data_IF_621405600380
#
_entry.id   IF_621405600380
#
_cell.length_a   1.000
_cell.length_b   1.000
_cell.length_c   1.000
_cell.angle_alpha   90.00
_cell.angle_beta   90.00
_cell.angle_gamma   90.00
#
_symmetry.space_group_name_H-M   'P 1'
#
loop_
_entity.id
_entity.type
_entity.pdbx_description
1 polymer ?
#
# COMPACT_ATOMS: atom_id res chain seq x y z
N UNK A 1 0.74 11.01 23.03
CA UNK A 1 0.41 10.70 22.44
C UNK A 1 0.47 11.77 21.32
N UNK A 2 2.10 10.92 20.46
CA UNK A 2 2.08 11.97 19.00
C UNK A 2 1.25 12.28 18.23
N UNK A 3 1.23 13.12 17.41
CA UNK A 3 0.24 13.46 16.27
C UNK A 3 0.59 12.47 15.04
N UNK A 4 2.11 11.56 15.10
CA UNK A 4 2.61 10.74 13.84
C UNK A 4 1.50 9.28 13.88
N UNK A 5 1.06 9.26 15.08
CA UNK A 5 0.41 8.16 15.70
C UNK A 5 -1.14 7.65 15.00
N UNK A 6 -1.64 9.36 14.72
CA UNK A 6 -2.80 9.17 14.25
C UNK A 6 -3.24 8.64 12.04
N UNK A 7 -1.74 8.59 11.59
CA UNK A 7 -1.92 8.39 10.48
C UNK A 7 -1.44 7.18 9.68
N UNK A 8 -1.41 5.78 10.43
CA UNK A 8 -0.96 4.56 10.52
C UNK A 8 -2.27 3.22 9.91
N UNK A 9 -2.09 2.37 8.75
CA UNK A 9 -2.80 2.05 8.17
C UNK A 9 -2.24 0.41 9.34
N UNK A 10 -3.82 0.04 9.60
CA UNK A 10 -3.70 -1.54 9.77
C UNK A 10 -3.71 -2.40 8.25
N UNK A 11 -2.72 -3.33 8.00
CA UNK A 11 -3.17 -4.67 6.79
C UNK A 11 -4.14 -4.99 7.02
N UNK A 12 -4.86 -5.48 6.46
CA UNK A 12 -5.67 -7.00 6.64
C UNK A 12 -5.96 -7.34 4.28
N UNK A 13 -5.99 -8.76 4.69
CA UNK A 13 -6.07 -9.57 3.94
C UNK A 13 -7.00 -10.27 3.23
N UNK A 14 -7.81 -10.42 2.03
CA UNK A 14 -8.93 -11.21 1.80
C UNK A 14 -8.38 -11.91 0.83
N UNK A 15 -8.70 -13.33 0.78
CA UNK A 15 -8.18 -14.41 -0.37
C UNK A 15 -8.76 -14.71 -1.41
N UNK A 16 -10.35 -14.53 -1.37
CA UNK A 16 -12.11 -14.60 -1.77
C UNK A 16 -12.67 -13.63 -2.33
N UNK A 17 -12.39 -12.35 -3.42
CA UNK A 17 -10.93 -12.40 -4.12
C UNK A 17 -10.04 -11.53 -3.24
N UNK A 18 -8.77 -12.08 -3.56
CA UNK A 18 -7.67 -11.26 -3.36
C UNK A 18 -7.78 -10.11 -3.13
N UNK A 19 -7.77 -9.49 -2.36
CA UNK A 19 -7.49 -8.09 -1.71
C UNK A 19 -7.12 -8.02 -0.67
N UNK A 20 -6.08 -6.67 -0.66
CA UNK A 20 -5.44 -6.23 0.76
C UNK A 20 -6.07 -4.91 1.03
N UNK A 21 -6.78 -4.70 2.50
CA UNK A 21 -6.97 -3.95 2.64
C UNK A 21 -6.58 -2.77 3.94
N UNK A 22 -6.36 -1.29 3.84
CA UNK A 22 -5.70 -0.44 4.25
C UNK A 22 -6.60 0.07 5.21
N UNK A 23 -6.63 -0.04 6.19
CA UNK A 23 -7.81 0.10 7.54
C UNK A 23 -6.87 1.38 8.67
N UNK A 24 -7.09 2.79 8.34
CA UNK A 24 -7.18 3.71 9.50
C UNK A 24 -6.65 3.19 10.68
N UNK A 25 -6.06 3.67 11.53
CA UNK A 25 -6.02 3.35 12.80
C UNK A 25 -7.40 3.66 13.94
N UNK A 26 -7.59 4.66 13.47
CA UNK A 26 -9.14 5.45 14.01
C UNK A 26 -10.49 4.49 13.52
N UNK A 27 -10.29 4.15 12.53
CA UNK A 27 -11.64 3.86 11.88
C UNK A 27 -12.29 2.60 12.62
N UNK A 28 -10.77 1.72 13.19
CA UNK A 28 -11.87 0.21 13.96
C UNK A 28 -12.53 0.80 14.90
N UNK A 29 -12.55 1.52 15.32
CA UNK A 29 -13.35 1.94 16.98
C UNK A 29 -14.91 3.01 16.29
N UNK A 30 -15.10 3.17 15.08
CA UNK A 30 -15.80 4.03 14.21
C UNK A 30 -16.98 2.78 13.79
N UNK A 31 -17.85 2.80 14.27
CA UNK A 31 -19.18 2.16 13.29
C UNK A 31 -19.27 2.75 11.68
N UNK A 32 -19.07 3.91 11.58
CA UNK A 32 -19.05 4.64 10.09
C UNK A 32 -17.93 4.85 9.57
N UNK A 33 -16.68 4.82 10.18
CA UNK A 33 -15.36 4.03 9.82
C UNK A 33 -15.33 3.52 8.42
N UNK A 34 -14.14 3.82 7.81
CA UNK A 34 -13.76 3.75 6.35
C UNK A 34 -12.43 2.75 5.92
N UNK A 35 -12.32 2.12 4.87
CA UNK A 35 -10.92 1.72 4.35
C UNK A 35 -10.75 1.62 3.62
N UNK A 36 -9.98 1.60 3.11
CA UNK A 36 -9.22 1.31 1.28
C UNK A 36 -9.30 -0.32 0.74
N UNK A 37 -10.13 -0.81 0.14
CA UNK A 37 -9.85 -1.94 -0.54
C UNK A 37 -8.94 -2.13 -1.73
N UNK A 38 -7.95 -2.95 -1.92
CA UNK A 38 -7.38 -2.59 -3.05
C UNK A 38 -7.38 -4.25 -3.46
N UNK A 39 -7.48 -4.31 -5.16
CA UNK A 39 -7.68 -5.81 -5.81
C UNK A 39 -7.73 -5.82 -6.88
N UNK A 40 -7.67 -6.87 -7.51
CA UNK A 40 -7.34 -6.92 -9.11
C UNK A 40 -8.92 -7.27 -9.67
N UNK A 41 -9.35 -6.55 -10.65
CA UNK A 41 -10.58 -7.28 -11.57
C UNK A 41 -10.41 -7.40 -12.78
N UNK A 42 -9.90 -9.10 -13.46
CA UNK A 42 -9.85 -9.34 -14.24
C UNK A 42 -10.88 -9.51 -15.29
N UNK A 43 -10.87 -8.82 -16.30
CA UNK A 43 -12.44 -8.47 -17.17
C UNK A 43 -12.05 -9.55 -18.12
N UNK A 44 -12.78 -11.05 -18.34
CA UNK A 44 -12.80 -11.60 -20.13
C UNK A 44 -12.12 -13.00 -19.34
N UNK A 45 -12.24 -14.14 -20.31
CA UNK A 45 -11.92 -15.16 -20.28
C UNK A 45 -10.37 -15.02 -20.78
N UNK A 46 -10.01 -16.40 -20.01
CA UNK A 46 -8.51 -16.03 -19.24
C UNK A 46 -7.09 -15.79 -20.32
N UNK A 47 -7.47 -15.57 -21.25
CA UNK A 47 -6.50 -16.34 -22.75
C UNK A 47 -6.25 -14.61 -23.70
N UNK A 48 -6.34 -13.86 -23.33
CA UNK A 48 -5.81 -12.48 -24.08
C UNK A 48 -4.80 -11.91 -23.34
N UNK A 49 -3.64 -11.17 -24.00
CA UNK A 49 -2.70 -10.32 -22.98
C UNK A 49 -3.57 -9.00 -22.60
N UNK A 50 -4.52 -9.13 -21.43
CA UNK A 50 -5.32 -8.38 -20.91
C UNK A 50 -4.64 -7.29 -20.21
N UNK A 51 -4.84 -5.92 -20.08
CA UNK A 51 -4.68 -5.08 -19.35
C UNK A 51 -5.19 -5.02 -17.51
N UNK A 52 -3.94 -5.34 -16.94
CA UNK A 52 -4.00 -5.45 -15.65
C UNK A 52 -5.09 -4.32 -15.00
N UNK A 53 -6.09 -4.77 -14.41
CA UNK A 53 -6.86 -3.04 -13.97
C UNK A 53 -7.22 -3.78 -12.22
N UNK A 54 -6.32 -2.60 -11.71
CA UNK A 54 -6.37 -2.63 -10.04
C UNK A 54 -7.46 -1.96 -9.53
N UNK A 55 -8.84 -1.99 -9.03
CA UNK A 55 -9.55 -1.30 -8.31
C UNK A 55 -9.27 -1.10 -7.28
N UNK A 56 -9.80 0.16 -7.21
CA UNK A 56 -9.41 0.30 -5.29
C UNK A 56 -10.92 1.17 -4.89
N UNK A 57 -11.13 0.45 -3.67
CA UNK A 57 -12.62 0.67 -3.37
C UNK A 57 -12.50 1.42 -2.07
N UNK A 58 -13.66 2.29 -1.62
CA UNK A 58 -14.18 2.70 -0.43
C UNK A 58 -15.07 1.77 0.50
N UNK A 59 -14.68 1.01 1.54
CA UNK A 59 -15.66 -0.15 2.17
C UNK A 59 -15.83 0.84 3.13
N UNK A 60 -17.20 0.17 3.95
CA UNK A 60 -17.45 0.66 5.84
C UNK A 60 -16.59 -0.59 6.29
N UNK A 61 -16.31 -0.47 7.37
CA UNK A 61 -15.92 -1.08 8.08
C UNK A 61 -16.27 -2.17 9.07
N UNK A 62 -17.55 -1.87 8.81
CA UNK A 62 -19.05 -2.50 9.89
C UNK A 62 -19.49 -3.72 8.79
N UNK A 63 -19.51 -3.44 7.42
CA UNK A 63 -20.08 -4.01 6.15
C UNK A 63 -19.24 -5.24 5.97
N UNK A 64 -18.26 -4.76 5.44
CA UNK A 64 -16.98 -5.37 4.34
C UNK A 64 -15.88 -6.06 4.92
N UNK A 65 -15.11 -5.34 6.70
CA UNK A 65 -14.22 -5.66 7.22
C UNK A 65 -13.99 -7.38 7.59
N UNK A 66 -15.21 -7.87 8.19
CA UNK A 66 -15.81 -9.50 8.45
C UNK A 66 -14.79 -10.07 7.25
N UNK A 67 -15.08 -9.73 6.31
CA UNK A 67 -14.07 -10.80 5.14
C UNK A 67 -13.07 -10.71 5.13
N UNK A 68 -12.03 -10.10 4.95
CA UNK A 68 -10.83 -9.50 6.27
C UNK A 68 -10.07 -10.50 7.17
N UNK A 69 -8.79 -10.52 7.22
CA UNK A 69 -7.52 -10.39 7.88
C UNK A 69 -6.94 -10.11 8.24
N UNK A 70 -6.57 -9.91 9.39
CA UNK A 70 -5.54 -8.59 9.72
C UNK A 70 -4.09 -9.90 9.36
N UNK A 71 -3.56 -8.79 8.73
CA UNK A 71 -1.91 -9.21 8.51
C UNK A 71 -1.28 -9.22 9.59
N UNK A 72 -0.16 -9.95 10.10
CA UNK A 72 0.81 -10.03 11.16
C UNK A 72 1.83 -8.71 10.75
N UNK A 73 1.37 -7.43 10.69
CA UNK A 73 2.58 -6.59 10.75
C UNK A 73 2.25 -4.98 11.67
N UNK A 74 3.11 -4.92 11.50
CA UNK A 74 3.03 -3.10 12.38
C UNK A 74 2.19 -2.35 11.41
N UNK A 75 1.54 -1.54 11.98
CA UNK A 75 0.45 -0.64 10.86
C UNK A 75 1.51 0.03 10.20
N UNK A 76 1.14 0.28 8.81
CA UNK A 76 1.97 1.20 7.65
C UNK A 76 1.02 2.72 7.93
N UNK A 77 2.51 3.69 7.05
CA UNK A 77 2.49 4.71 7.20
C UNK A 77 1.62 5.44 5.76
N UNK A 78 1.37 4.13 4.68
CA UNK A 78 0.58 3.61 3.26
C UNK A 78 1.08 3.09 2.19
N UNK A 79 1.08 3.58 0.69
CA UNK A 79 1.41 2.70 -0.20
C UNK A 79 2.24 3.59 -1.14
N UNK A 80 3.13 2.89 -1.61
CA UNK A 80 4.26 3.79 -2.36
C UNK A 80 4.08 3.85 -3.84
N UNK A 81 3.41 2.76 -4.06
CA UNK A 81 2.91 2.24 -5.39
C UNK A 81 2.60 1.12 -5.64
N UNK A 82 1.54 0.55 -7.19
CA UNK A 82 1.74 -0.80 -7.35
C UNK A 82 2.33 -0.81 -8.52
N UNK A 83 2.93 -2.47 -8.68
CA UNK A 83 3.51 -3.17 -9.84
C UNK A 83 3.13 -4.20 -10.45
N UNK A 84 2.98 -4.51 -11.88
CA UNK A 84 2.51 -5.47 -12.27
C UNK A 84 3.90 -6.28 -13.33
N UNK A 85 4.22 -7.03 -12.25
CA UNK A 85 5.51 -7.92 -12.97
C UNK A 85 5.67 -9.42 -12.85
N UNK A 86 5.93 -10.13 -14.40
CA UNK A 86 5.67 -11.38 -14.08
C UNK A 86 4.34 -12.00 -14.03
N UNK A 87 3.67 -11.83 -14.32
CA UNK A 87 2.26 -12.39 -14.17
C UNK A 87 1.57 -12.15 -12.84
N UNK A 88 2.26 -11.11 -11.65
CA UNK A 88 2.06 -10.66 -10.19
C UNK A 88 1.67 -9.14 -10.04
N UNK A 89 0.79 -9.09 -9.61
CA UNK A 89 0.38 -7.61 -9.12
C UNK A 89 0.80 -6.99 -7.90
N UNK A 90 1.73 -6.56 -7.60
CA UNK A 90 2.48 -6.30 -6.12
C UNK A 90 2.02 -4.66 -5.80
N UNK A 91 2.02 -4.48 -4.56
CA UNK A 91 1.53 -3.41 -3.64
C UNK A 91 2.62 -3.20 -2.60
N UNK A 92 3.27 -2.07 -2.43
CA UNK A 92 4.35 -1.36 -1.84
C UNK A 92 4.09 -1.11 -0.80
N UNK A 93 4.18 -1.25 0.80
CA UNK A 93 3.81 -0.82 1.84
C UNK A 93 4.93 -0.31 2.19
N UNK A 94 4.79 1.28 2.97
CA UNK A 94 5.81 1.59 3.71
C UNK A 94 5.88 1.56 5.05
N UNK A 95 6.45 0.55 5.37
CA UNK A 95 6.75 0.17 7.29
C UNK A 95 7.43 0.68 8.04
N UNK A 96 8.02 1.61 7.49
CA UNK A 96 8.92 2.09 8.31
C UNK A 96 9.51 3.49 7.56
N UNK A 97 9.26 4.79 8.26
CA UNK A 97 9.79 6.09 7.88
C UNK A 97 10.40 6.86 9.09
N UNK A 98 11.48 7.71 8.42
CA UNK A 98 12.32 8.66 9.87
C UNK A 98 12.18 9.94 9.72
N UNK A 99 11.40 10.65 10.81
CA UNK A 99 11.60 11.75 10.41
C UNK A 99 12.50 12.69 10.16
N UNK A 100 12.73 13.96 9.29
CA UNK A 100 13.57 14.55 8.90
C UNK A 100 13.92 15.88 9.47
N UNK A 101 12.64 16.81 9.12
CA UNK A 101 12.47 18.04 9.68
C UNK A 101 11.12 18.45 9.48
N UNK A 102 10.59 19.22 9.88
CA UNK A 102 9.19 20.31 9.98
C UNK A 102 9.42 21.47 8.73
N UNK A 103 8.83 21.94 7.53
CA UNK A 103 9.16 22.78 6.76
C UNK A 103 8.93 24.21 7.83
N UNK A 104 7.95 24.22 8.55
CA UNK A 104 7.93 25.21 9.74
C UNK A 104 9.40 25.94 10.33
N UNK A 105 9.85 24.43 10.85
CA UNK A 105 11.40 25.12 11.44
C UNK A 105 12.53 25.30 10.48
N UNK A 106 12.10 24.84 9.16
CA UNK A 106 13.29 25.86 8.10
C UNK A 106 13.00 27.03 7.31
N UNK A 107 11.44 27.51 7.65
CA UNK A 107 10.88 28.73 7.09
C UNK A 107 9.37 29.37 8.04
N UNK A 108 8.74 29.79 8.80
CA UNK A 108 8.08 29.90 9.71
C UNK A 108 6.71 30.95 8.81
N UNK A 109 7.27 30.86 7.73
CA UNK A 109 6.10 31.19 6.86
C UNK A 109 5.18 30.22 6.40
N UNK A 110 5.40 28.76 6.31
CA UNK A 110 4.86 27.79 5.90
C UNK A 110 4.43 26.86 6.87
N UNK A 111 3.19 26.38 6.52
CA UNK A 111 2.60 25.39 7.32
C UNK A 111 3.42 24.99 8.28
N UNK A 112 2.75 24.01 9.03
CA UNK A 112 3.48 23.23 9.71
C UNK A 112 3.36 21.71 8.59
N UNK A 113 4.60 21.46 8.57
CA UNK A 113 4.45 20.05 7.35
C UNK A 113 5.56 18.93 7.48
N UNK A 114 5.14 18.16 8.46
CA UNK A 114 6.65 16.91 8.54
C UNK A 114 6.92 16.86 7.58
N UNK A 115 8.46 16.29 7.18
CA UNK A 115 8.76 15.66 6.27
C UNK A 115 9.28 14.19 6.69
N UNK A 116 8.90 13.36 5.86
CA UNK A 116 10.00 12.22 6.80
C UNK A 116 10.35 11.83 5.22
N UNK A 117 11.83 10.28 5.56
CA UNK A 117 12.41 9.64 4.39
C UNK A 117 11.58 8.56 4.92
N UNK A 118 11.43 7.40 3.84
CA UNK A 118 10.82 6.58 3.74
C UNK A 118 12.55 5.41 3.97
N UNK A 119 12.61 4.65 5.11
CA UNK A 119 13.32 3.92 5.78
C UNK A 119 13.35 2.02 5.13
N UNK A 120 11.90 1.89 4.87
CA UNK A 120 11.53 0.48 4.65
C UNK A 120 10.34 0.47 3.67
N UNK A 121 9.86 -0.35 2.96
CA UNK A 121 8.86 -0.74 2.25
C UNK A 121 8.99 -2.55 2.63
N UNK A 122 7.38 -2.77 2.19
CA UNK A 122 6.92 -4.40 2.21
C UNK A 122 6.31 -4.34 0.92
N UNK A 123 6.75 -5.51 0.50
CA UNK A 123 5.61 -6.08 -1.04
C UNK A 123 4.75 -6.58 -0.21
N UNK A 124 3.52 -7.10 -0.63
CA UNK A 124 2.61 -7.99 -0.82
C UNK A 124 2.02 -7.87 -2.24
N UNK A 125 1.79 -9.31 -2.44
CA UNK A 125 1.02 -9.96 -3.77
C UNK A 125 -0.50 -9.50 -3.91
N UNK A 126 -1.33 -8.76 -4.84
CA UNK A 126 -3.03 -9.10 -5.21
C UNK A 126 -3.31 -10.03 -5.45
N UNK A 127 -2.14 -10.91 -6.19
CA UNK A 127 -3.01 -12.15 -6.94
C UNK A 127 -2.63 -13.34 -5.93
N UNK A 128 -1.35 -13.71 -5.65
CA UNK A 128 -0.67 -14.94 -4.24
C UNK A 128 -0.36 -14.44 -3.01
N UNK A 129 -0.97 -15.21 -2.04
CA UNK A 129 -0.73 -15.24 -0.60
C UNK A 129 0.39 -15.47 0.01
N UNK A 130 1.44 -16.24 -1.23
CA UNK A 130 2.62 -16.54 -0.27
C UNK A 130 3.42 -15.30 0.39
N UNK A 131 3.20 -13.91 -0.60
CA UNK A 131 3.71 -12.90 -0.12
C UNK A 131 3.65 -12.67 1.03
N UNK A 132 2.11 -13.05 2.26
CA UNK A 132 1.56 -12.37 3.05
C UNK A 132 2.62 -12.91 4.65
N UNK A 133 3.69 -13.95 4.31
CA UNK A 133 4.83 -14.14 5.22
C UNK A 133 5.66 -13.70 5.20
N UNK A 134 6.25 -13.22 6.06
CA UNK A 134 7.74 -12.47 6.56
C UNK A 134 8.76 -13.02 5.27
N UNK A 135 8.65 -14.52 5.39
CA UNK A 135 9.72 -14.72 4.65
C UNK A 135 10.20 -14.30 2.92
N UNK A 136 8.76 -14.04 2.64
CA UNK A 136 8.75 -13.68 1.04
C UNK A 136 8.36 -12.27 0.70
N UNK A 137 7.96 -11.37 1.76
CA UNK A 137 7.53 -9.79 1.64
C UNK A 137 8.93 -9.08 1.02
N UNK A 138 9.77 -9.89 0.11
CA UNK A 138 10.83 -9.19 -0.38
C UNK A 138 11.00 -9.59 -1.98
N UNK A 139 10.51 -8.51 -3.04
CA UNK A 139 10.40 -9.47 -3.93
C UNK A 139 11.74 -9.92 -4.49
N UNK A 140 10.93 -11.31 -5.26
CA UNK A 140 12.44 -12.18 -6.15
C UNK A 140 13.55 -11.52 -6.56
N UNK A 141 13.38 -9.94 -7.21
CA UNK A 141 14.33 -9.49 -7.50
C UNK A 141 15.92 -9.36 -7.03
N UNK A 142 15.08 -9.14 -5.97
CA UNK A 142 16.79 -8.96 -4.60
C UNK A 142 17.52 -10.34 -4.64
N UNK A 143 16.97 -11.22 -4.96
CA UNK A 143 17.90 -12.36 -4.61
C UNK A 143 18.81 -12.56 -6.43
N UNK A 144 18.49 -12.04 -7.22
CA UNK A 144 19.11 -12.17 -8.26
C UNK A 144 19.97 -10.67 -9.12
N UNK A 145 20.36 -9.87 -8.12
CA UNK A 145 21.38 -8.98 -7.90
C UNK A 145 22.88 -9.51 -7.80
N UNK A 146 23.13 -10.62 -9.31
CA UNK A 146 24.26 -10.94 -9.48
C UNK A 146 24.40 -10.47 -11.05
N UNK A 147 24.63 -8.59 -10.33
CA UNK A 147 25.40 -8.00 -11.62
C UNK A 147 25.11 -8.50 -12.96
N UNK A 148 23.88 -7.85 -13.49
CA UNK A 148 24.17 -7.39 -14.69
C UNK A 148 23.49 -6.07 -15.17
N UNK A 149 24.09 -5.26 -15.18
CA UNK A 149 24.12 -3.95 -15.91
C UNK A 149 22.94 -3.95 -17.03
N UNK A 150 21.72 -3.91 -16.74
CA UNK A 150 20.90 -3.65 -17.41
C UNK A 150 19.81 -1.94 -17.08
N UNK A 151 19.61 -0.51 -18.08
CA UNK A 151 19.01 0.36 -17.62
C UNK A 151 17.53 -1.05 -17.66
N UNK A 152 17.28 -0.03 -15.95
CA UNK A 152 15.50 -0.16 -15.46
C UNK A 152 14.99 0.86 -16.52
N UNK A 153 14.36 0.45 -16.97
CA UNK A 153 13.23 1.61 -17.87
C UNK A 153 12.25 1.41 -17.13
N UNK A 154 11.73 2.00 -15.78
CA UNK A 154 10.70 2.02 -15.34
C UNK A 154 9.36 3.07 -16.21
N UNK A 155 8.84 2.49 -16.92
CA UNK A 155 7.56 2.58 -17.21
C UNK A 155 6.52 2.22 -16.42
N UNK A 156 5.55 3.38 -16.67
CA UNK A 156 4.28 3.03 -16.00
C UNK A 156 3.58 3.69 -14.79
N UNK A 157 4.25 4.69 -14.04
CA UNK A 157 3.37 5.69 -12.48
C UNK A 157 2.65 6.10 -13.21
N UNK A 158 1.57 5.76 -13.81
CA UNK A 158 -0.04 6.37 -13.37
C UNK A 158 0.12 6.28 -11.98
N UNK A 159 -0.06 7.86 -11.45
CA UNK A 159 -0.36 7.84 -10.03
C UNK A 159 -1.17 7.61 -9.05
N UNK A 160 -1.58 6.52 -8.70
CA UNK A 160 -2.30 6.61 -7.59
C UNK A 160 -2.00 7.07 -6.35
N UNK A 161 -0.53 7.60 -6.06
CA UNK A 161 -0.76 8.49 -4.88
C UNK A 161 -1.29 9.75 -5.31
N UNK A 162 -1.54 10.13 -5.69
CA UNK A 162 -2.92 11.61 -5.81
C UNK A 162 -4.26 11.11 -5.72
N UNK A 163 -4.64 9.98 -5.39
CA UNK A 163 -6.17 9.65 -4.50
C UNK A 163 -6.13 9.36 -3.31
N UNK A 164 -5.06 8.15 -3.31
CA UNK A 164 -4.49 8.08 -1.94
C UNK A 164 -4.27 9.67 -1.22
N UNK A 165 -3.50 10.39 -0.95
CA UNK A 165 -3.32 11.54 -1.01
C UNK A 165 -4.89 12.39 -0.52
N UNK A 166 -5.48 12.63 -1.69
CA UNK A 166 -6.67 13.26 -1.29
C UNK A 166 -7.30 12.30 -0.39
N UNK A 167 -7.30 11.31 -0.02
CA UNK A 167 -8.04 10.84 1.08
C UNK A 167 -7.14 10.94 2.52
N UNK A 168 -6.03 11.26 2.73
CA UNK A 168 -5.25 11.34 3.81
C UNK A 168 -5.42 12.90 3.86
N UNK A 169 -6.06 13.97 3.50
CA UNK A 169 -6.24 15.14 3.47
C UNK A 169 -7.63 15.77 3.74
N UNK A 170 -8.35 14.84 3.52
CA UNK A 170 -9.92 15.20 4.04
C UNK A 170 -9.59 14.02 5.30
#
# INVERSE_FOLDING_TARGET
MSAIDGKRFFVYVSNRPRAIALVPAHALSDTNGTFLSVCIRRDGPSDTNGDVKVEVNVERVDSALRYYSPLDIDAVYGCAGILDYQGDTYMFLITRCQYVCNLAELNPRQPSKPVFRVVQVMTLSLTDSIFDSQAYRRMPGAMYDEVTQGDMDIYGITNPCTQMTNFLEN
#
